data_IF_972059740651
#
_entry.id   IF_972059740651
#
_cell.length_a   1.000
_cell.length_b   1.000
_cell.length_c   1.000
_cell.angle_alpha   90.00
_cell.angle_beta   90.00
_cell.angle_gamma   90.00
#
_symmetry.space_group_name_H-M   'P 1'
#
loop_
_entity.id
_entity.type
_entity.pdbx_description
1 polymer ?
#
# COMPACT_ATOMS: atom_id res chain seq x y z
N UNK A 1 20.18 9.07 3.70
CA UNK A 1 19.80 7.56 3.79
C UNK A 1 19.09 6.99 2.56
N UNK A 2 19.36 5.85 2.83
CA UNK A 2 18.50 5.84 1.68
C UNK A 2 17.07 4.93 1.71
N UNK A 3 16.35 4.90 2.75
CA UNK A 3 14.68 4.73 3.34
C UNK A 3 14.22 5.91 2.92
N UNK A 4 14.13 6.87 2.42
CA UNK A 4 13.57 7.64 1.64
C UNK A 4 13.03 7.35 0.59
N UNK A 5 13.74 6.52 -0.15
CA UNK A 5 13.00 5.72 -1.56
C UNK A 5 11.87 4.86 -1.57
N UNK A 6 11.57 4.45 -0.28
CA UNK A 6 10.38 3.90 -0.22
C UNK A 6 9.16 5.16 -0.05
N UNK A 7 9.98 6.42 0.35
CA UNK A 7 8.30 7.21 0.33
C UNK A 7 8.44 8.27 -0.89
N UNK A 8 7.39 9.39 -1.10
CA UNK A 8 7.18 10.06 -2.04
C UNK A 8 8.22 11.11 -1.93
N UNK A 9 8.64 12.17 -2.78
CA UNK A 9 9.70 12.91 -2.43
C UNK A 9 8.82 14.37 -2.55
N UNK A 10 7.29 14.40 -2.48
CA UNK A 10 6.58 15.43 -2.04
C UNK A 10 6.19 15.62 -0.74
N UNK A 11 7.56 15.49 -0.12
CA UNK A 11 6.95 15.42 1.60
C UNK A 11 6.92 17.06 2.26
N UNK A 12 5.75 16.64 3.64
CA UNK A 12 5.16 18.36 3.73
C UNK A 12 5.83 18.56 5.06
N UNK A 13 6.60 20.05 5.24
CA UNK A 13 6.99 20.16 6.44
C UNK A 13 6.11 20.99 7.11
N UNK A 14 5.72 20.53 8.75
CA UNK A 14 4.87 21.11 9.09
C UNK A 14 5.50 22.13 10.65
N UNK A 15 5.37 23.11 10.57
CA UNK A 15 5.86 24.08 11.62
C UNK A 15 4.94 24.68 12.88
N UNK A 16 5.00 24.43 14.02
CA UNK A 16 4.39 24.96 15.19
C UNK A 16 4.17 26.39 14.89
N UNK A 17 3.17 26.89 15.73
CA UNK A 17 3.18 27.89 16.10
C UNK A 17 3.66 29.44 16.24
N UNK A 18 4.78 28.95 16.67
CA UNK A 18 5.84 29.87 16.97
C UNK A 18 7.44 29.77 15.33
N UNK A 19 6.74 29.20 14.74
CA UNK A 19 6.91 29.11 13.65
C UNK A 19 8.59 28.35 13.11
N UNK A 20 8.59 27.15 14.37
CA UNK A 20 9.59 26.32 14.56
C UNK A 20 9.26 25.58 13.92
N UNK A 21 10.30 24.59 12.61
CA UNK A 21 9.87 22.95 12.26
C UNK A 21 9.87 22.13 13.05
N UNK A 22 8.35 21.13 12.87
CA UNK A 22 8.27 20.10 14.19
C UNK A 22 8.60 18.84 13.61
N UNK A 23 7.93 18.26 12.33
CA UNK A 23 8.12 17.27 11.93
C UNK A 23 8.38 17.00 10.17
N UNK A 24 8.34 16.76 9.34
CA UNK A 24 8.12 16.84 8.07
C UNK A 24 7.11 15.27 8.13
N UNK A 25 6.41 15.32 7.10
CA UNK A 25 5.60 14.22 6.97
C UNK A 25 6.18 13.47 5.44
N UNK A 26 6.58 12.22 5.49
CA UNK A 26 6.47 11.53 4.26
C UNK A 26 5.03 10.93 3.98
N UNK A 27 5.35 10.49 2.79
CA UNK A 27 3.97 9.65 1.97
C UNK A 27 4.56 8.32 1.73
N UNK A 28 4.22 7.31 2.32
CA UNK A 28 4.60 6.10 1.74
C UNK A 28 4.12 6.02 -0.13
N UNK A 29 5.13 4.81 -0.96
CA UNK A 29 4.58 5.30 -2.39
C UNK A 29 3.54 4.21 -2.50
N UNK A 30 3.71 2.85 -1.40
CA UNK A 30 2.94 1.73 -1.24
C UNK A 30 1.53 2.15 -0.89
N UNK A 31 1.00 2.11 -0.05
CA UNK A 31 0.12 2.27 1.38
C UNK A 31 -0.49 3.68 1.09
N UNK A 32 -0.13 4.79 0.75
CA UNK A 32 0.14 6.19 0.84
C UNK A 32 -0.38 6.69 2.75
N UNK A 33 0.07 5.86 3.28
CA UNK A 33 0.13 6.64 4.83
C UNK A 33 1.07 7.17 5.15
N UNK A 34 1.01 8.28 6.12
CA UNK A 34 2.13 9.22 6.49
C UNK A 34 2.35 9.10 7.85
N UNK A 35 3.99 9.15 7.69
CA UNK A 35 4.84 8.50 8.09
C UNK A 35 5.77 10.18 8.76
N UNK A 36 5.72 10.70 10.11
CA UNK A 36 6.34 11.49 10.95
C UNK A 36 7.70 11.73 11.03
N UNK A 37 8.46 12.50 10.82
CA UNK A 37 10.10 12.63 10.75
C UNK A 37 10.78 14.01 11.98
N UNK A 38 10.57 13.96 13.22
CA UNK A 38 10.74 14.87 14.16
C UNK A 38 12.01 15.75 13.65
N UNK A 39 11.78 17.02 13.76
CA UNK A 39 12.80 17.32 13.53
C UNK A 39 13.60 18.53 14.81
N UNK A 40 13.31 18.60 16.39
CA UNK A 40 12.78 19.21 17.20
C UNK A 40 14.32 18.65 18.19
N UNK A 41 14.45 17.50 17.79
CA UNK A 41 15.42 17.19 19.70
C UNK A 41 16.77 16.77 18.73
N UNK A 42 17.84 16.01 19.35
CA UNK A 42 19.04 15.79 19.33
C UNK A 42 19.20 14.21 17.68
N UNK A 43 17.65 13.59 17.92
CA UNK A 43 17.37 12.48 17.06
C UNK A 43 16.68 13.15 15.59
N UNK A 44 17.14 14.07 15.03
CA UNK A 44 16.70 14.93 13.57
C UNK A 44 16.61 13.70 12.83
N UNK A 45 18.27 13.40 12.87
CA UNK A 45 18.57 12.19 11.35
C UNK A 45 17.70 10.98 11.46
N UNK A 46 16.73 10.63 13.00
CA UNK A 46 16.44 9.47 13.16
C UNK A 46 15.52 9.11 12.11
N UNK A 47 15.93 7.48 11.45
CA UNK A 47 14.92 7.44 10.65
C UNK A 47 13.98 6.01 10.89
N UNK A 48 14.15 5.60 12.42
CA UNK A 48 13.62 4.28 12.47
C UNK A 48 12.31 4.15 12.55
N UNK A 49 11.61 5.35 12.45
CA UNK A 49 10.03 5.34 12.05
C UNK A 49 10.13 4.84 10.42
N UNK A 50 10.88 5.96 9.95
CA UNK A 50 10.46 4.97 8.44
C UNK A 50 11.07 4.01 7.80
N UNK A 51 11.91 3.56 8.82
CA UNK A 51 12.28 1.86 8.68
C UNK A 51 11.19 0.91 8.95
N UNK A 52 10.57 1.12 10.23
CA UNK A 52 9.63 0.17 10.64
C UNK A 52 8.35 0.19 9.87
N UNK A 53 8.34 1.42 9.25
CA UNK A 53 7.11 1.52 8.18
C UNK A 53 7.18 0.92 7.06
N UNK A 54 8.85 0.98 6.36
CA UNK A 54 8.79 0.69 5.10
C UNK A 54 9.01 -0.93 5.16
N UNK A 55 9.51 -1.46 6.22
CA UNK A 55 9.71 -3.13 6.79
C UNK A 55 8.07 -3.94 6.48
N UNK A 56 7.11 -2.66 7.38
CA UNK A 56 5.99 -3.50 6.91
C UNK A 56 5.11 -3.02 5.91
N UNK A 57 5.46 -2.35 5.02
CA UNK A 57 4.47 -2.05 3.66
C UNK A 57 5.25 -3.03 2.62
N UNK A 58 6.42 -3.22 2.86
CA UNK A 58 7.34 -3.40 1.68
C UNK A 58 7.93 -5.04 1.49
N UNK A 59 8.12 -5.37 3.13
CA UNK A 59 8.83 -6.85 3.92
C UNK A 59 10.11 -6.54 4.39
N UNK A 60 10.50 -7.01 5.23
CA UNK A 60 12.01 -7.00 5.44
C UNK A 60 13.50 -7.12 4.72
N UNK A 61 13.04 -8.15 3.28
CA UNK A 61 13.93 -8.17 2.68
C UNK A 61 14.30 -6.81 1.20
N UNK A 62 13.55 -6.27 1.35
CA UNK A 62 13.09 -4.98 0.43
C UNK A 62 13.76 -4.11 0.58
N UNK A 63 13.59 -3.98 2.07
CA UNK A 63 14.18 -2.83 2.72
C UNK A 63 15.77 -3.32 2.98
N UNK A 64 15.80 -4.09 3.14
CA UNK A 64 17.33 -5.00 3.53
C UNK A 64 18.40 -4.69 2.05
N UNK A 65 17.60 -4.75 1.29
CA UNK A 65 18.27 -4.95 -0.13
C UNK A 65 18.36 -3.04 -0.20
N UNK A 66 17.46 -2.84 0.06
CA UNK A 66 17.40 -0.85 -0.23
C UNK A 66 18.87 -0.01 0.14
N UNK A 67 18.72 -0.47 1.72
CA UNK A 67 19.81 -0.11 3.02
C UNK A 67 21.10 -0.38 2.58
N UNK A 68 21.09 -1.53 1.71
CA UNK A 68 22.89 -1.90 0.94
C UNK A 68 23.37 -0.89 0.39
N UNK A 69 22.39 0.33 -0.87
CA UNK A 69 22.69 1.11 -1.91
C UNK A 69 23.22 2.46 -1.06
N UNK A 70 24.16 2.98 -1.22
CA UNK A 70 25.07 4.14 -0.78
C UNK A 70 24.12 5.56 -1.34
N UNK A 71 23.50 5.09 -2.92
CA UNK A 71 22.15 6.17 -3.50
C UNK A 71 21.16 6.01 -3.38
N UNK A 72 20.64 7.15 -3.67
CA UNK A 72 18.85 6.94 -3.61
C UNK A 72 18.26 6.78 -5.01
N UNK A 73 18.90 7.52 -5.94
CA UNK A 73 18.74 6.98 -7.20
C UNK A 73 18.78 5.22 -7.66
N UNK A 74 19.93 5.12 -6.86
CA UNK A 74 19.91 3.12 -6.75
C UNK A 74 18.79 2.43 -6.50
N UNK A 75 18.71 3.32 -5.17
CA UNK A 75 17.70 2.37 -4.66
C UNK A 75 15.98 2.67 -4.99
N UNK A 76 15.70 3.99 -5.61
CA UNK A 76 14.76 4.04 -6.44
C UNK A 76 14.53 2.92 -7.72
N UNK A 77 15.74 2.75 -8.51
CA UNK A 77 15.85 1.81 -9.62
C UNK A 77 15.65 0.31 -9.37
N UNK A 78 16.28 0.10 -7.82
CA UNK A 78 16.06 -1.45 -7.71
C UNK A 78 14.69 -1.77 -6.77
N UNK A 79 13.63 -0.63 -6.43
CA UNK A 79 12.67 -0.62 -5.62
C UNK A 79 11.20 -1.18 -6.94
N UNK A 80 11.70 0.34 -8.16
CA UNK A 80 10.73 -0.52 -9.32
C UNK A 80 10.98 -1.73 -9.64
N UNK A 81 12.20 -2.39 -9.34
CA UNK A 81 12.02 -4.09 -9.92
C UNK A 81 11.75 -5.02 -8.92
N UNK A 82 11.19 -4.72 -7.87
CA UNK A 82 10.81 -5.13 -6.38
C UNK A 82 8.74 -5.38 -6.65
N UNK A 83 8.45 -4.17 -7.48
CA UNK A 83 7.10 -4.27 -7.96
C UNK A 83 6.37 -3.82 -6.59
N UNK A 84 5.02 -3.15 -6.48
CA UNK A 84 4.45 -2.80 -5.75
C UNK A 84 3.36 -3.79 -5.44
N UNK A 85 3.43 -4.02 -4.15
CA UNK A 85 2.78 -5.84 -3.37
C UNK A 85 1.48 -5.10 -3.06
N UNK A 86 0.79 -4.65 -4.61
CA UNK A 86 -0.76 -4.31 -4.39
C UNK A 86 -1.96 -5.10 -3.97
N UNK A 87 -1.70 -6.65 -4.42
CA UNK A 87 -2.61 -7.66 -4.12
C UNK A 87 -2.72 -8.91 -3.14
N UNK A 88 -1.46 -9.37 -2.64
CA UNK A 88 -1.12 -10.12 -2.25
C UNK A 88 -2.05 -10.28 -1.38
N UNK A 89 -2.15 -9.52 -0.25
CA UNK A 89 -3.32 -9.49 1.19
C UNK A 89 -4.64 -9.90 0.67
N UNK A 90 -5.24 -9.12 -0.63
CA UNK A 90 -6.65 -9.72 -0.67
C UNK A 90 -6.50 -10.95 -1.44
N UNK A 91 -5.61 -10.99 -2.76
CA UNK A 91 -5.47 -12.56 -2.86
C UNK A 91 -5.61 -13.90 -1.53
N UNK A 92 -4.32 -13.17 -0.50
CA UNK A 92 -4.17 -14.39 0.70
C UNK A 92 -5.85 -14.58 1.30
N UNK A 93 -6.57 -13.78 1.52
CA UNK A 93 -7.47 -13.77 2.47
C UNK A 93 -8.81 -14.51 1.49
N UNK A 94 -8.83 -14.06 -0.07
CA UNK A 94 -9.61 -14.64 -1.16
C UNK A 94 -9.01 -16.25 -0.96
N UNK A 95 -8.08 -16.06 -1.07
CA UNK A 95 -7.84 -18.06 -1.26
C UNK A 95 -8.70 -18.74 0.45
N UNK A 96 -8.73 -17.74 1.23
CA UNK A 96 -9.22 -18.76 2.73
C UNK A 96 -10.45 -18.92 2.74
N UNK A 97 -11.03 -18.31 1.51
CA UNK A 97 -12.84 -18.31 1.32
C UNK A 97 -12.74 -19.88 0.65
N UNK A 98 -13.52 -20.70 1.33
CA UNK A 98 -14.16 -22.33 0.54
C UNK A 98 -14.63 -21.77 -0.76
N UNK A 99 -14.20 -22.46 -1.63
CA UNK A 99 -14.97 -22.49 -2.88
C UNK A 99 -14.56 -21.53 -3.60
N UNK A 100 -13.14 -20.77 -3.67
CA UNK A 100 -12.84 -19.54 -3.87
C UNK A 100 -12.53 -19.78 -5.41
N UNK A 101 -11.70 -21.49 -5.69
CA UNK A 101 -11.24 -21.58 -7.24
C UNK A 101 -12.44 -21.71 -7.85
N UNK A 102 -13.46 -21.86 -7.48
CA UNK A 102 -14.92 -22.42 -8.75
C UNK A 102 -15.64 -20.58 -8.94
N UNK A 103 -14.83 -20.03 -7.76
CA UNK A 103 -16.22 -18.78 -7.99
C UNK A 103 -15.59 -17.66 -8.67
N UNK A 104 -14.69 -17.41 -9.84
CA UNK A 104 -14.43 -16.62 -10.40
C UNK A 104 -13.64 -17.47 -11.81
N UNK A 105 -13.80 -16.88 -12.71
CA UNK A 105 -13.75 -17.02 -14.26
C UNK A 105 -12.47 -15.93 -14.57
N UNK A 106 -11.82 -16.40 -14.59
CA UNK A 106 -10.78 -15.47 -15.65
C UNK A 106 -11.04 -14.85 -16.82
N UNK A 107 -11.91 -15.10 -17.12
CA UNK A 107 -12.45 -14.58 -18.55
C UNK A 107 -13.21 -13.72 -18.73
N UNK A 108 -13.06 -12.24 -19.46
CA UNK A 108 -14.06 -10.81 -19.11
C UNK A 108 -15.70 -11.51 -19.69
N UNK A 109 -16.49 -11.00 -18.86
CA UNK A 109 -17.35 -11.85 -18.72
C UNK A 109 -18.06 -11.14 -20.26
N UNK A 110 -18.54 -12.26 -21.22
CA UNK A 110 -18.95 -11.56 -22.28
C UNK A 110 -21.06 -11.07 -21.96
N UNK A 111 -21.33 -10.09 -23.12
CA UNK A 111 -22.57 -9.43 -22.88
C UNK A 111 -23.63 -10.50 -21.93
N UNK A 112 -24.06 -11.75 -23.01
CA UNK A 112 -25.03 -12.23 -22.67
C UNK A 112 -24.72 -13.26 -20.88
N UNK A 113 -23.75 -13.44 -20.63
CA UNK A 113 -23.95 -13.87 -19.03
C UNK A 113 -23.60 -12.74 -18.11
N UNK A 114 -23.37 -11.40 -18.12
CA UNK A 114 -23.54 -10.35 -17.96
C UNK A 114 -25.51 -10.31 -17.26
N UNK A 115 -26.16 -10.17 -18.28
CA UNK A 115 -27.85 -11.03 -18.46
C UNK A 115 -27.85 -11.08 -17.34
N UNK A 116 -27.56 -12.59 -17.28
CA UNK A 116 -27.85 -13.69 -16.81
C UNK A 116 -27.97 -13.74 -15.08
N UNK A 117 -26.36 -13.10 -14.72
CA UNK A 117 -26.35 -13.19 -13.13
C UNK A 117 -26.97 -12.26 -12.97
N UNK A 118 -27.07 -10.73 -13.72
CA UNK A 118 -28.21 -9.77 -13.19
C UNK A 118 -29.81 -10.27 -13.10
N UNK A 119 -30.24 -10.88 -13.92
CA UNK A 119 -31.70 -11.76 -13.81
C UNK A 119 -31.48 -12.30 -12.85
N UNK A 120 -30.83 -13.36 -12.42
CA UNK A 120 -31.09 -14.55 -11.60
C UNK A 120 -30.85 -13.91 -9.77
N UNK A 121 -30.14 -12.69 -9.88
CA UNK A 121 -29.85 -11.80 -8.76
C UNK A 121 -30.68 -11.11 -8.28
N UNK A 122 -31.59 -10.64 -9.32
CA UNK A 122 -32.68 -10.21 -9.15
C UNK A 122 -33.83 -10.79 -8.83
N UNK A 123 -34.21 -11.79 -9.81
CA UNK A 123 -35.42 -12.91 -9.00
C UNK A 123 -34.97 -13.52 -8.09
N UNK A 124 -33.92 -13.52 -7.17
CA UNK A 124 -33.53 -14.33 -6.18
C UNK A 124 -33.99 -13.22 -5.33
N UNK A 125 -33.59 -12.20 -5.05
CA UNK A 125 -33.87 -10.69 -4.12
C UNK A 125 -35.15 -10.57 -4.23
N UNK A 126 -36.12 -10.43 -5.23
CA UNK A 126 -37.27 -9.98 -5.30
C UNK A 126 -38.11 -11.06 -4.43
N UNK A 127 -38.14 -12.25 -4.62
CA UNK A 127 -38.76 -13.80 -3.87
C UNK A 127 -38.87 -13.18 -2.01
N UNK A 128 -38.11 -12.18 -1.69
CA UNK A 128 -38.44 -11.50 0.18
C UNK A 128 -38.71 -10.57 0.02
N UNK A 129 -39.64 -9.97 -0.37
CA UNK A 129 -40.66 -9.21 0.02
C UNK A 129 -41.95 -9.14 -0.41
N UNK A 130 -42.33 -9.87 0.86
CA UNK A 130 -43.65 -9.95 1.14
C UNK A 130 -43.75 -9.53 2.70
N UNK A 131 -44.31 -8.57 2.71
CA UNK A 131 -45.31 -8.35 3.90
C UNK A 131 -47.01 -8.54 3.57
#
# INVERSE_FOLDING_TARGET
>A
APVYAFYNPNSKVKFASNGTAEYIAFSCSTCWAQVKQGLKTGDKASTGALIQHAKCCWGDEAVSAVQNFKSIDKAWEALKKFGKKSQSKLTAVLRTVKGWAESFSMQPPTKKTIWFVFMSTILKNVVFIVF
#
